data_IF_207057016644
#
_entry.id   IF_207057016644
#
_cell.length_a   1.000
_cell.length_b   1.000
_cell.length_c   1.000
_cell.angle_alpha   90.00
_cell.angle_beta   90.00
_cell.angle_gamma   90.00
#
_symmetry.space_group_name_H-M   'P 1'
#
loop_
_entity.id
_entity.type
_entity.pdbx_description
1 polymer ?
#
# COMPACT_ATOMS: atom_id res chain seq x y z
N UNK A 1 -1.53 -3.86 -1.01
CA UNK A 1 -0.56 -3.22 -0.08
C UNK A 1 0.29 -3.55 -0.82
N UNK A 2 0.10 -3.02 -2.32
CA UNK A 2 1.95 -2.80 -2.89
C UNK A 2 2.41 -1.54 -2.90
N UNK A 3 2.14 -0.95 -1.95
CA UNK A 3 2.13 0.78 -2.44
C UNK A 3 3.07 1.41 -1.58
N UNK A 4 3.22 0.76 -0.73
CA UNK A 4 4.43 1.29 1.07
C UNK A 4 5.84 0.39 0.87
N UNK A 5 5.94 0.03 -0.15
CA UNK A 5 7.37 -0.91 0.39
C UNK A 5 8.36 -0.21 -0.09
N UNK A 6 9.72 -0.01 0.78
CA UNK A 6 10.32 1.00 1.06
C UNK A 6 11.74 1.04 -0.20
N UNK A 7 11.41 -0.16 -0.93
CA UNK A 7 12.48 -0.33 -1.92
C UNK A 7 12.23 0.36 -3.21
N UNK A 8 10.95 0.63 -3.13
CA UNK A 8 10.35 1.31 -4.53
C UNK A 8 10.74 2.39 -4.43
N UNK A 9 10.97 3.31 -3.45
CA UNK A 9 10.62 4.63 -3.49
C UNK A 9 12.42 5.49 -3.92
N UNK A 10 13.57 4.59 -4.11
CA UNK A 10 14.73 5.09 -4.18
C UNK A 10 14.87 5.28 -6.03
N UNK A 11 14.69 5.66 -6.76
CA UNK A 11 14.74 6.03 -8.25
C UNK A 11 15.74 6.45 -8.47
N UNK A 12 16.71 5.57 -7.90
CA UNK A 12 18.51 5.70 -8.64
C UNK A 12 19.02 4.25 -8.99
N UNK A 13 19.10 3.95 -10.18
CA UNK A 13 20.32 2.71 -10.61
C UNK A 13 19.93 1.70 -11.55
N UNK A 14 20.16 1.71 -11.89
CA UNK A 14 19.93 0.84 -13.35
C UNK A 14 20.20 -0.88 -12.75
N UNK A 15 18.91 -1.85 -12.79
CA UNK A 15 19.62 -2.94 -11.77
C UNK A 15 20.62 -3.80 -12.46
N UNK A 16 21.61 -4.04 -11.69
CA UNK A 16 22.59 -5.01 -11.85
C UNK A 16 22.28 -6.32 -11.18
N UNK A 17 21.34 -6.84 -12.30
CA UNK A 17 21.68 -8.26 -13.09
C UNK A 17 21.10 -9.37 -11.46
N UNK A 18 21.88 -9.56 -10.19
CA UNK A 18 22.06 -10.14 -9.20
C UNK A 18 21.59 -10.03 -8.00
N UNK A 19 20.59 -8.90 -7.49
CA UNK A 19 19.81 -8.45 -6.09
C UNK A 19 18.80 -7.55 -6.50
N UNK A 20 17.39 -8.29 -6.86
CA UNK A 20 16.25 -7.91 -7.20
C UNK A 20 14.94 -8.41 -6.21
N UNK A 21 15.30 -7.90 -5.14
CA UNK A 21 14.02 -8.35 -4.18
C UNK A 21 12.78 -7.73 -3.70
N UNK A 22 12.52 -6.27 -4.73
CA UNK A 22 11.22 -6.19 -4.93
C UNK A 22 10.78 -5.82 -6.90
N UNK A 23 11.69 -6.58 -7.37
CA UNK A 23 10.57 -6.37 -8.65
C UNK A 23 10.56 -7.77 -8.99
N UNK A 24 9.96 -8.89 -8.36
CA UNK A 24 9.80 -9.46 -8.83
C UNK A 24 8.87 -10.82 -8.06
N UNK A 25 7.72 -10.99 -7.39
CA UNK A 25 7.27 -11.54 -7.23
C UNK A 25 5.40 -11.23 -7.77
N UNK A 26 5.09 -11.93 -8.42
CA UNK A 26 2.88 -12.22 -8.51
C UNK A 26 2.30 -11.23 -9.04
N UNK A 27 2.61 -10.41 -9.79
CA UNK A 27 1.72 -9.04 -10.45
C UNK A 27 0.99 -10.00 -11.55
N UNK A 28 1.14 -10.96 -12.18
CA UNK A 28 0.62 -11.60 -13.54
C UNK A 28 -0.34 -12.70 -13.20
N UNK A 29 -0.80 -12.67 -11.42
CA UNK A 29 -1.62 -13.51 -11.14
C UNK A 29 -2.89 -13.22 -10.72
N UNK A 30 -4.01 -13.14 -11.45
CA UNK A 30 -5.24 -12.31 -11.34
C UNK A 30 -5.74 -13.45 -10.20
N UNK A 31 -5.77 -13.13 -9.02
CA UNK A 31 -6.68 -13.50 -7.69
C UNK A 31 -8.29 -13.39 -7.71
N UNK A 32 -8.74 -11.96 -8.21
CA UNK A 32 -9.72 -11.80 -8.42
C UNK A 32 -10.02 -11.16 -9.65
N UNK A 33 -11.43 -10.76 -10.56
CA UNK A 33 -12.12 -9.78 -11.05
C UNK A 33 -10.72 -8.35 -11.23
N UNK A 34 -10.85 -7.82 -10.08
CA UNK A 34 -10.75 -6.40 -9.64
C UNK A 34 -9.03 -6.25 -9.38
N UNK A 35 -8.06 -7.45 -9.23
CA UNK A 35 -6.90 -7.66 -8.86
C UNK A 35 -6.51 -6.58 -10.35
N UNK A 36 -5.60 -5.56 -10.07
CA UNK A 36 -4.63 -4.80 -10.71
C UNK A 36 -3.58 -5.44 -11.20
N UNK A 37 -3.91 -5.99 -13.08
CA UNK A 37 -2.42 -6.61 -13.41
C UNK A 37 -2.12 -5.81 -14.81
N UNK A 38 -2.33 -4.61 -14.80
CA UNK A 38 -1.84 -3.04 -15.68
C UNK A 38 -0.91 -2.43 -15.03
N UNK A 39 0.27 -2.67 -15.02
CA UNK A 39 2.01 -1.88 -14.98
C UNK A 39 1.24 -0.50 -14.88
N UNK A 40 0.60 0.39 -15.73
CA UNK A 40 0.33 1.59 -15.81
C UNK A 40 -0.66 2.19 -14.83
N UNK A 41 -1.89 1.29 -14.57
CA UNK A 41 -2.45 1.23 -14.01
C UNK A 41 -2.00 1.26 -12.30
N UNK A 42 -1.06 0.41 -11.80
CA UNK A 42 -0.77 0.17 -11.02
C UNK A 42 -0.04 1.47 -10.08
N UNK A 43 0.86 1.92 -11.42
CA UNK A 43 1.83 3.19 -10.52
C UNK A 43 0.72 4.53 -10.50
N UNK A 44 -0.05 4.61 -11.54
CA UNK A 44 -1.29 6.01 -11.31
C UNK A 44 -1.48 5.40 -9.47
N UNK A 45 -2.25 4.07 -9.03
CA UNK A 45 -2.35 4.15 -7.62
C UNK A 45 -1.53 4.39 -6.90
N UNK A 46 -0.37 3.63 -7.09
CA UNK A 46 0.89 4.52 -6.34
C UNK A 46 0.75 5.62 -6.28
N UNK A 47 1.09 6.55 -7.55
CA UNK A 47 0.86 8.02 -7.04
C UNK A 47 -0.22 8.74 -6.33
N UNK A 48 -1.29 8.26 -6.70
CA UNK A 48 -2.70 8.34 -6.29
C UNK A 48 -2.14 8.40 -4.30
N UNK A 49 -1.98 7.04 -4.18
CA UNK A 49 -2.07 6.59 -2.69
C UNK A 49 -0.49 7.94 -1.87
N UNK A 50 0.36 7.99 -2.50
CA UNK A 50 1.92 8.89 -2.67
C UNK A 50 0.69 10.28 -2.27
N UNK A 51 0.11 10.89 -3.13
CA UNK A 51 -0.89 12.48 -2.53
C UNK A 51 -1.84 12.16 -1.64
N UNK A 52 -2.45 10.91 -1.53
CA UNK A 52 -3.35 11.17 -0.37
C UNK A 52 -2.97 10.61 1.14
N UNK A 53 -1.81 9.90 1.24
CA UNK A 53 -1.17 9.78 2.29
C UNK A 53 -1.73 8.00 3.07
N UNK A 54 -2.56 7.56 1.79
CA UNK A 54 -2.89 6.28 2.00
C UNK A 54 -3.33 5.63 1.04
N UNK A 55 -3.18 4.23 0.81
CA UNK A 55 -3.77 3.42 -0.15
C UNK A 55 -4.62 2.37 0.12
N UNK A 56 -6.09 2.74 -0.24
CA UNK A 56 -7.10 1.66 -0.58
C UNK A 56 -7.57 0.63 -1.78
N UNK A 57 -7.74 -0.76 -1.17
CA UNK A 57 -7.48 -1.65 -1.75
C UNK A 57 -8.58 -2.12 -2.14
N UNK A 58 -9.54 -2.41 -2.97
CA UNK A 58 -10.57 -3.44 -2.30
C UNK A 58 -11.16 -4.80 -3.25
N UNK A 59 -10.93 -5.73 -2.51
CA UNK A 59 -11.27 -6.94 -3.34
C UNK A 59 -10.30 -7.73 -4.76
N UNK A 60 -8.88 -6.93 -4.32
CA UNK A 60 -7.86 -7.48 -5.24
C UNK A 60 -7.40 -8.65 -4.82
N UNK A 61 -6.98 -8.80 -3.62
CA UNK A 61 -6.14 -10.38 -3.00
C UNK A 61 -7.36 -11.19 -2.77
N UNK A 62 -8.84 -10.76 -1.93
CA UNK A 62 -9.65 -12.15 -1.45
C UNK A 62 -10.91 -11.17 -2.11
N UNK A 63 -11.55 -12.31 -3.01
CA UNK A 63 -13.58 -11.73 -3.02
C UNK A 63 -13.92 -11.14 -1.85
N UNK A 64 -14.81 -9.97 -1.53
CA UNK A 64 -15.09 -9.64 -0.31
C UNK A 64 -14.43 -9.24 0.44
N UNK A 65 -12.91 -8.67 0.75
CA UNK A 65 -11.69 -8.19 1.27
C UNK A 65 -12.16 -6.76 0.56
N UNK A 66 -11.73 -5.81 1.78
CA UNK A 66 -11.01 -4.42 1.92
C UNK A 66 -9.71 -4.16 2.49
N UNK A 67 -9.10 -3.47 2.26
CA UNK A 67 -7.44 -3.38 3.21
C UNK A 67 -7.20 -1.50 2.70
N UNK A 68 -7.09 -0.96 3.60
CA UNK A 68 -6.44 0.34 3.92
C UNK A 68 -5.28 0.28 4.65
N UNK A 69 -4.23 1.08 3.89
CA UNK A 69 -3.30 1.35 4.54
C UNK A 69 -2.32 2.54 4.38
N UNK A 70 -1.64 2.55 5.56
CA UNK A 70 -0.83 4.12 5.49
C UNK A 70 0.83 3.85 5.28
N UNK A 71 1.45 5.02 5.25
CA UNK A 71 2.99 4.68 5.07
C UNK A 71 3.31 5.05 6.72
N UNK A 72 4.35 4.22 6.99
CA UNK A 72 4.88 4.55 8.31
C UNK A 72 6.50 5.44 8.24
N UNK A 73 6.54 6.61 9.00
CA UNK A 73 8.07 7.40 8.07
C UNK A 73 8.71 7.66 9.78
N UNK A 74 9.75 7.45 9.41
CA UNK A 74 10.75 7.38 10.74
C UNK A 74 11.04 9.42 10.96
N UNK A 75 11.61 9.30 12.02
CA UNK A 75 12.30 10.64 12.48
C UNK A 75 13.04 11.48 11.09
N UNK A 76 13.57 11.17 9.95
CA UNK A 76 13.82 11.43 8.37
C UNK A 76 13.05 11.87 7.83
N UNK A 77 11.65 11.48 7.82
CA UNK A 77 10.51 11.17 6.67
C UNK A 77 11.05 10.48 5.76
N UNK A 78 11.76 9.31 6.01
CA UNK A 78 11.93 8.08 5.22
C UNK A 78 10.89 7.35 5.07
N UNK A 79 10.51 6.56 4.48
CA UNK A 79 9.24 5.56 4.57
C UNK A 79 10.22 4.14 4.90
N UNK A 80 10.18 3.94 6.26
CA UNK A 80 10.28 2.69 6.66
C UNK A 80 9.34 1.58 6.29
N UNK A 81 8.31 1.50 6.43
CA UNK A 81 7.19 0.72 6.34
C UNK A 81 5.93 0.98 5.79
N UNK A 82 5.13 0.01 6.35
CA UNK A 82 3.38 0.48 5.77
C UNK A 82 2.75 -0.35 6.97
N UNK A 83 1.81 0.34 7.33
CA UNK A 83 0.63 -0.48 8.43
C UNK A 83 -0.93 -0.25 7.51
N UNK A 84 -1.32 -1.25 7.96
CA UNK A 84 -2.76 -1.69 7.04
C UNK A 84 -4.03 -2.63 7.97
N UNK A 85 -4.93 -2.26 8.19
CA UNK A 85 -6.16 -2.89 8.05
C UNK A 85 -6.94 -3.67 6.82
N UNK A 86 -7.69 -4.80 7.44
CA UNK A 86 -8.39 -5.76 6.05
C UNK A 86 -9.85 -5.84 7.19
N UNK A 87 -11.04 -5.34 6.22
CA UNK A 87 -12.25 -5.57 6.39
C UNK A 87 -13.16 -6.21 5.68
N UNK A 88 -14.32 -6.59 5.71
CA UNK A 88 -14.88 -7.32 4.83
C UNK A 88 -15.75 -6.33 4.22
N UNK A 89 -15.66 -6.11 2.86
CA UNK A 89 -16.18 -5.00 1.77
C UNK A 89 -17.22 -5.30 1.65
N UNK A 90 -18.44 -6.09 2.67
CA UNK A 90 -20.15 -6.07 2.60
C UNK A 90 -19.94 -5.62 3.89
N UNK A 91 -19.15 -4.99 4.93
CA UNK A 91 -19.45 -4.55 5.86
C UNK A 91 -19.42 -2.70 6.05
N UNK A 92 -18.53 -2.40 5.18
CA UNK A 92 -18.12 -1.11 5.18
C UNK A 92 -17.73 -0.86 3.29
N UNK A 93 -18.46 0.35 3.40
CA UNK A 93 -18.09 0.96 2.11
C UNK A 93 -16.63 1.53 2.16
N UNK A 94 -16.11 2.01 0.34
CA UNK A 94 -14.64 2.25 0.52
C UNK A 94 -14.57 3.55 1.54
N UNK A 95 -16.15 4.40 1.60
CA UNK A 95 -15.51 6.05 2.47
C UNK A 95 -15.89 5.33 3.89
N UNK A 96 -17.17 4.45 4.37
CA UNK A 96 -16.95 4.64 5.73
C UNK A 96 -15.47 3.65 6.31
N UNK A 97 -14.70 2.83 5.15
CA UNK A 97 -14.03 2.14 6.09
C UNK A 97 -12.41 3.40 6.09
N UNK A 98 -12.47 4.21 5.49
CA UNK A 98 -11.74 5.39 5.23
C UNK A 98 -11.77 6.22 6.73
N UNK A 99 -13.40 6.50 6.65
CA UNK A 99 -13.76 7.65 7.81
C UNK A 99 -13.18 6.77 9.41
N UNK A 100 -13.45 5.34 9.12
CA UNK A 100 -13.28 4.66 10.52
C UNK A 100 -11.79 4.41 10.88
N UNK A 101 -11.48 4.23 10.26
CA UNK A 101 -9.98 3.53 10.29
C UNK A 101 -8.78 4.43 10.20
N UNK A 102 -8.28 5.33 8.67
CA UNK A 102 -7.59 5.80 8.68
C UNK A 102 -7.41 6.95 9.66
N UNK A 103 -8.22 7.72 11.04
CA UNK A 103 -7.43 8.45 11.43
C UNK A 103 -6.73 7.78 12.44
N UNK A 104 -6.92 6.42 13.28
CA UNK A 104 -6.51 5.36 14.08
C UNK A 104 -5.24 5.11 13.53
N UNK A 105 -5.17 4.68 12.11
CA UNK A 105 -4.26 3.75 11.60
C UNK A 105 -3.22 4.93 11.63
N UNK A 106 -3.46 6.30 11.07
CA UNK A 106 -2.59 7.39 11.05
C UNK A 106 -1.38 7.43 12.06
N UNK A 107 -2.26 7.89 13.44
CA UNK A 107 -1.91 7.80 14.48
C UNK A 107 -0.97 6.82 15.05
N UNK A 108 -1.80 5.43 14.55
CA UNK A 108 -0.59 4.72 15.67
C UNK A 108 1.08 4.48 14.06
N UNK A 109 0.46 4.51 13.30
CA UNK A 109 1.98 5.02 12.25
C UNK A 109 2.54 5.89 12.69
N UNK A 110 1.97 6.88 13.50
CA UNK A 110 3.02 8.46 13.68
C UNK A 110 3.63 7.56 14.56
N UNK A 111 2.52 7.22 15.70
CA UNK A 111 3.68 6.78 16.96
C UNK A 111 4.74 5.35 16.78
N UNK A 112 4.28 4.73 15.96
CA UNK A 112 5.16 3.69 15.79
C UNK A 112 6.60 4.05 14.60
N UNK A 113 6.27 5.23 14.13
CA UNK A 113 7.55 5.82 13.22
C UNK A 113 8.51 7.02 14.45
N UNK A 114 7.63 7.33 15.24
CA UNK A 114 8.94 7.97 16.28
C UNK A 114 9.44 6.75 17.26
N UNK A 115 8.96 5.71 17.00
CA UNK A 115 10.42 4.38 17.71
C UNK A 115 11.15 4.16 16.65
N UNK A 116 11.23 4.25 15.56
CA UNK A 116 12.32 4.17 14.41
C UNK A 116 13.05 5.05 14.04
#
# INVERSE_FOLDING_TARGET
MKVFCSECDKGTGHPSRHDMHCTGSGYEKTLTPFTITDPEKLMSTIESAKQLGYALSSEELEMGMRSLAVPVMDSREDCVGAMSVSAFSGRYSPGELVEAALPILKDAAEELGKTL
#
